data_IF_153545287870
#
_entry.id   IF_153545287870
#
_cell.length_a   1.000
_cell.length_b   1.000
_cell.length_c   1.000
_cell.angle_alpha   90.00
_cell.angle_beta   90.00
_cell.angle_gamma   90.00
#
_symmetry.space_group_name_H-M   'P 1'
#
loop_
_entity.id
_entity.type
_entity.pdbx_description
1 polymer ?
#
# COMPACT_ATOMS: atom_id res chain seq x y z
N UNK A 1 -17.12 -6.54 8.80
CA UNK A 1 -17.59 -6.16 7.09
C UNK A 1 -16.57 -5.58 6.68
N UNK A 2 -15.41 -5.79 5.53
CA UNK A 2 -14.90 -5.41 4.86
C UNK A 2 -14.83 -4.48 3.43
N UNK A 3 -14.83 -3.80 3.46
CA UNK A 3 -14.89 -3.30 1.49
C UNK A 3 -13.43 -2.93 0.93
N UNK A 4 -13.30 -3.33 -0.31
CA UNK A 4 -11.97 -3.32 -1.07
C UNK A 4 -12.76 -3.50 -2.81
N UNK A 5 -12.39 -2.62 -3.31
CA UNK A 5 -12.63 -3.12 -4.93
C UNK A 5 -12.07 -3.96 -5.81
N UNK A 6 -10.56 -4.68 -5.29
CA UNK A 6 -10.36 -5.44 -5.40
C UNK A 6 -9.11 -6.53 -4.67
N UNK A 7 -9.33 -7.78 -4.43
CA UNK A 7 -8.74 -8.17 -3.79
C UNK A 7 -6.74 -8.83 -3.61
N UNK A 8 -7.26 -8.48 -4.67
CA UNK A 8 -5.45 -8.15 -5.42
C UNK A 8 -4.40 -7.13 -5.01
N UNK A 9 -3.47 -6.98 -5.22
CA UNK A 9 -2.54 -5.42 -5.22
C UNK A 9 -2.36 -5.32 -3.93
N UNK A 10 -1.72 -4.22 -3.71
CA UNK A 10 -1.29 -3.64 -1.99
C UNK A 10 -2.23 -3.44 -1.05
N UNK A 11 -3.68 -2.94 -1.44
CA UNK A 11 -5.10 -2.59 -0.65
C UNK A 11 -5.35 -3.90 -0.08
N UNK A 12 -5.71 -4.37 -1.58
CA UNK A 12 -6.77 -5.86 -1.09
C UNK A 12 -5.58 -7.03 -0.64
N UNK A 13 -4.58 -6.83 -1.11
CA UNK A 13 -3.88 -8.11 -0.24
C UNK A 13 -3.60 -7.56 1.19
N UNK A 14 -3.37 -6.41 2.05
CA UNK A 14 -3.40 -5.68 3.14
C UNK A 14 -4.65 -6.06 3.92
N UNK A 15 -5.84 -5.70 3.20
CA UNK A 15 -7.52 -6.21 3.97
C UNK A 15 -7.50 -7.78 4.27
N UNK A 16 -6.95 -8.70 2.91
CA UNK A 16 -6.82 -10.14 3.25
C UNK A 16 -5.86 -10.56 4.08
N UNK A 17 -5.01 -9.65 4.30
CA UNK A 17 -4.25 -10.27 5.72
C UNK A 17 -5.12 -9.91 7.10
N UNK A 18 -5.42 -8.48 7.35
CA UNK A 18 -6.35 -8.47 8.19
C UNK A 18 -7.48 -8.61 8.78
N UNK A 19 -8.33 -9.46 7.18
CA UNK A 19 -9.33 -10.18 7.59
C UNK A 19 -8.91 -11.79 8.01
N UNK A 20 -7.71 -12.42 7.72
CA UNK A 20 -7.52 -13.50 8.07
C UNK A 20 -7.03 -13.46 9.59
N UNK A 21 -6.17 -12.42 10.25
CA UNK A 21 -5.55 -12.04 11.56
C UNK A 21 -6.78 -11.70 12.41
N UNK A 22 -7.97 -11.33 12.04
CA UNK A 22 -9.33 -11.17 12.62
C UNK A 22 -10.25 -12.60 12.86
N UNK A 23 -10.25 -13.33 11.65
CA UNK A 23 -10.69 -14.56 11.93
C UNK A 23 -9.94 -15.70 12.96
N UNK A 24 -8.67 -15.18 12.93
CA UNK A 24 -7.79 -16.23 14.09
C UNK A 24 -7.73 -15.74 15.31
N UNK A 25 -8.00 -14.31 15.50
CA UNK A 25 -8.93 -13.69 16.72
C UNK A 25 -10.47 -13.76 16.80
N UNK A 26 -11.03 -14.72 16.28
CA UNK A 26 -12.29 -15.00 17.14
C UNK A 26 -13.71 -14.06 16.42
N UNK A 27 -12.96 -13.29 15.06
CA UNK A 27 -13.88 -12.21 14.72
C UNK A 27 -14.72 -12.87 13.63
N UNK A 28 -15.82 -12.69 13.17
CA UNK A 28 -16.48 -13.25 12.52
C UNK A 28 -16.52 -11.79 10.99
N UNK A 29 -15.09 -12.01 10.28
CA UNK A 29 -15.30 -11.43 9.12
C UNK A 29 -15.50 -11.93 7.92
N UNK A 30 -15.94 -11.17 6.86
CA UNK A 30 -16.40 -10.68 5.69
C UNK A 30 -15.87 -9.90 4.71
N UNK A 31 -15.39 -10.10 3.69
CA UNK A 31 -14.51 -9.46 2.49
C UNK A 31 -15.57 -9.29 1.27
N UNK A 32 -16.10 -8.01 1.21
CA UNK A 32 -17.32 -7.59 -0.18
C UNK A 32 -16.26 -7.05 -1.49
N UNK A 33 -16.00 -7.55 -2.27
CA UNK A 33 -15.46 -6.74 -3.56
C UNK A 33 -16.45 -6.65 -4.44
N UNK A 34 -15.84 -5.70 -5.35
CA UNK A 34 -16.03 -5.70 -6.99
C UNK A 34 -15.35 -6.94 -7.73
N UNK A 35 -14.18 -7.05 -7.57
CA UNK A 35 -13.71 -8.01 -8.70
C UNK A 35 -12.80 -9.00 -7.58
N UNK A 36 -12.86 -10.48 -7.82
CA UNK A 36 -12.56 -11.38 -7.03
C UNK A 36 -11.72 -11.82 -7.58
N UNK A 37 -10.35 -11.97 -7.17
CA UNK A 37 -9.36 -12.87 -8.15
C UNK A 37 -8.59 -14.35 -7.19
N UNK A 38 -8.94 -13.74 -5.86
CA UNK A 38 -8.27 -14.81 -4.99
C UNK A 38 -9.31 -16.07 -4.55
N UNK A 39 -8.96 -17.24 -4.59
CA UNK A 39 -9.40 -18.45 -3.61
C UNK A 39 -9.75 -18.06 -1.91
N UNK A 40 -9.24 -16.91 -1.77
CA UNK A 40 -9.65 -16.98 -0.10
C UNK A 40 -11.00 -16.88 0.57
N UNK A 41 -11.36 -18.30 1.06
CA UNK A 41 -12.31 -17.91 1.61
C UNK A 41 -13.31 -16.77 2.44
N UNK A 42 -14.52 -16.32 2.72
CA UNK A 42 -15.20 -15.23 3.48
C UNK A 42 -15.12 -14.13 2.43
N UNK A 43 -14.18 -14.51 1.31
CA UNK A 43 -14.23 -13.14 0.12
C UNK A 43 -15.49 -13.35 -0.74
N UNK A 44 -16.66 -12.45 -1.27
CA UNK A 44 -17.35 -12.19 -1.75
C UNK A 44 -17.47 -11.19 -2.23
N UNK A 45 -17.92 -11.75 -3.78
CA UNK A 45 -17.69 -10.72 -5.21
C UNK A 45 -18.94 -10.38 -4.82
N UNK A 46 -19.23 -9.05 -5.28
CA UNK A 46 -20.51 -8.32 -5.13
C UNK A 46 -21.67 -8.49 -6.18
N UNK A 47 -21.12 -8.84 -7.00
CA UNK A 47 -21.87 -9.23 -8.07
C UNK A 47 -21.91 -10.96 -8.80
N UNK A 48 -23.33 -11.42 -8.42
CA UNK A 48 -23.61 -12.48 -8.77
C UNK A 48 -24.01 -12.89 -9.60
N UNK A 49 -24.89 -12.34 -10.44
CA UNK A 49 -25.57 -12.59 -11.84
C UNK A 49 -24.85 -12.47 -12.81
N UNK A 50 -24.91 -12.64 -14.11
CA UNK A 50 -24.60 -12.58 -15.54
C UNK A 50 -24.63 -10.78 -15.86
N UNK A 51 -25.61 -10.39 -15.18
CA UNK A 51 -25.81 -8.90 -15.63
C UNK A 51 -24.79 -7.68 -14.77
N UNK A 52 -25.36 -8.45 -13.52
CA UNK A 52 -24.13 -7.68 -12.04
C UNK A 52 -23.14 -7.84 -13.26
N UNK A 53 -22.05 -9.12 -13.21
CA UNK A 53 -21.08 -8.69 -13.08
C UNK A 53 -20.44 -8.24 -13.99
N UNK A 54 -21.29 -7.96 -15.73
CA UNK A 54 -21.38 -7.13 -16.88
C UNK A 54 -21.17 -5.83 -15.93
N UNK A 55 -22.26 -5.16 -15.72
CA UNK A 55 -21.71 -4.03 -14.88
C UNK A 55 -20.84 -3.72 -14.07
N UNK A 56 -20.27 -4.53 -13.43
CA UNK A 56 -19.24 -4.26 -12.52
C UNK A 56 -17.93 -4.08 -13.21
N UNK A 57 -18.07 -4.97 -14.46
CA UNK A 57 -16.56 -4.97 -15.88
C UNK A 57 -16.97 -3.45 -16.19
N UNK A 58 -17.76 -3.00 -16.61
CA UNK A 58 -18.34 -1.19 -17.40
C UNK A 58 -17.90 -0.46 -15.92
N UNK A 59 -17.88 -0.46 -14.85
CA UNK A 59 -18.05 0.91 -13.65
C UNK A 59 -16.75 1.40 -13.91
N UNK A 60 -15.77 0.65 -13.82
CA UNK A 60 -14.20 0.94 -13.59
C UNK A 60 -14.08 1.83 -15.21
N UNK A 61 -14.18 1.16 -16.04
CA UNK A 61 -14.00 2.19 -17.32
C UNK A 61 -14.88 3.36 -17.29
N UNK A 62 -16.47 3.35 -17.11
CA UNK A 62 -17.09 4.49 -16.72
C UNK A 62 -16.16 5.67 -16.05
N UNK A 63 -16.02 5.16 -14.69
CA UNK A 63 -15.19 5.79 -13.31
C UNK A 63 -14.21 6.61 -14.01
N UNK A 64 -13.48 6.57 -15.14
CA UNK A 64 -12.34 6.96 -15.91
C UNK A 64 -12.53 7.87 -16.80
N UNK A 65 -13.85 8.11 -17.38
CA UNK A 65 -14.23 8.54 -18.95
C UNK A 65 -14.02 10.40 -18.26
N UNK A 66 -13.92 10.88 -17.31
CA UNK A 66 -14.05 11.92 -17.11
C UNK A 66 -12.51 12.42 -17.42
N UNK A 67 -11.16 11.98 -17.24
CA UNK A 67 -10.05 11.51 -17.49
C UNK A 67 -9.58 12.12 -18.74
N UNK A 68 -10.83 11.39 -19.73
CA UNK A 68 -10.18 11.84 -21.08
C UNK A 68 -10.32 13.58 -21.73
N UNK A 69 -10.96 14.13 -21.04
CA UNK A 69 -10.66 15.89 -21.02
C UNK A 69 -9.19 16.32 -20.51
N UNK A 70 -8.65 15.46 -20.06
CA UNK A 70 -6.66 15.60 -19.67
C UNK A 70 -6.52 14.55 -20.36
N UNK A 71 -5.37 14.53 -21.62
CA UNK A 71 -4.88 13.92 -22.29
C UNK A 71 -3.25 13.77 -22.11
N UNK A 72 -2.84 15.43 -20.86
CA UNK A 72 -1.61 15.24 -20.42
C UNK A 72 -1.43 14.93 -19.07
N UNK A 73 -2.36 14.18 -18.67
CA UNK A 73 -2.33 13.96 -17.25
C UNK A 73 -1.40 13.14 -16.80
N UNK A 74 -1.08 12.96 -15.85
CA UNK A 74 0.09 11.79 -15.19
C UNK A 74 -1.15 10.81 -14.70
N UNK A 75 -0.70 9.59 -15.85
CA UNK A 75 -1.39 8.53 -15.87
C UNK A 75 -2.00 7.50 -14.66
N UNK A 76 -2.72 6.97 -14.14
CA UNK A 76 -2.80 6.28 -12.99
C UNK A 76 -2.53 6.46 -11.60
N UNK A 77 -2.82 7.79 -11.67
CA UNK A 77 -2.54 8.74 -10.04
C UNK A 77 -3.82 9.49 -10.05
N UNK A 78 -5.07 9.63 -10.51
CA UNK A 78 -6.37 9.96 -10.61
C UNK A 78 -7.35 8.83 -10.54
N UNK A 79 -8.44 9.01 -9.32
CA UNK A 79 -9.63 8.72 -9.49
C UNK A 79 -11.01 9.45 -9.10
N UNK A 80 -11.01 10.01 -10.32
CA UNK A 80 -12.36 11.15 -10.09
C UNK A 80 -13.65 10.33 -9.56
N UNK A 81 -14.39 10.84 -8.50
CA UNK A 81 -15.42 10.28 -8.27
C UNK A 81 -16.69 11.32 -8.88
N UNK A 82 -17.28 11.06 -10.07
CA UNK A 82 -18.06 11.79 -10.49
C UNK A 82 -19.47 11.14 -10.99
N UNK A 83 -20.25 11.82 -10.44
CA UNK A 83 -21.52 10.87 -10.30
C UNK A 83 -22.55 9.97 -11.22
N UNK A 84 -22.23 11.02 -12.85
CA UNK A 84 -22.60 10.79 -13.96
C UNK A 84 -21.92 9.20 -14.09
N UNK A 85 -20.79 9.72 -13.99
CA UNK A 85 -19.80 8.19 -14.36
C UNK A 85 -19.42 7.01 -13.61
N UNK A 86 -19.45 7.57 -12.45
CA UNK A 86 -19.17 6.64 -10.75
C UNK A 86 -21.06 6.75 -10.29
N UNK A 87 -22.17 6.03 -10.72
CA UNK A 87 -23.55 6.15 -9.67
C UNK A 87 -23.59 5.67 -8.65
N UNK A 88 -24.18 5.71 -8.05
CA UNK A 88 -24.57 4.85 -6.47
C UNK A 88 -24.89 3.33 -6.75
N UNK A 89 -23.65 2.90 -5.95
CA UNK A 89 -24.46 1.39 -6.09
C UNK A 89 -25.04 0.69 -4.94
N UNK A 90 -26.39 0.88 -5.73
CA UNK A 90 -27.37 0.56 -4.48
C UNK A 90 -27.50 -1.38 -4.44
N UNK A 91 -26.91 -2.35 -5.13
CA UNK A 91 -26.34 -3.25 -4.94
C UNK A 91 -25.63 -3.56 -3.38
N UNK A 92 -24.69 -2.90 -3.45
CA UNK A 92 -23.69 -2.94 -2.44
C UNK A 92 -24.20 -1.90 -0.85
N UNK A 93 -24.99 -0.94 -1.18
CA UNK A 93 -25.52 -0.59 -0.12
C UNK A 93 -26.92 -1.16 0.42
N UNK A 94 -27.43 -1.53 -0.54
CA UNK A 94 -28.43 -3.08 0.22
C UNK A 94 -27.90 -4.19 0.91
N UNK A 95 -27.42 -4.52 0.32
CA UNK A 95 -26.16 -5.95 0.60
C UNK A 95 -26.16 -5.26 1.96
N UNK A 96 -24.67 -3.97 2.44
CA UNK A 96 -24.36 -3.98 3.38
C UNK A 96 -25.47 -4.17 4.68
N UNK A 97 -26.41 -3.00 4.03
CA UNK A 97 -27.46 -2.87 5.29
C UNK A 97 -28.52 -3.82 5.69
N UNK A 98 -28.24 -5.10 4.47
CA UNK A 98 -29.10 -6.60 4.82
C UNK A 98 -28.38 -7.07 5.72
N UNK A 99 -27.44 -7.28 5.38
CA UNK A 99 -26.33 -7.87 6.47
C UNK A 99 -25.78 -7.29 8.01
N UNK A 100 -26.56 -6.07 8.22
CA UNK A 100 -26.32 -5.17 9.12
C UNK A 100 -24.92 -5.33 10.30
N UNK A 101 -23.63 -5.41 9.53
CA UNK A 101 -22.13 -5.55 10.30
C UNK A 101 -22.38 -4.66 11.36
N UNK A 102 -21.97 -4.79 12.76
CA UNK A 102 -21.23 -4.10 13.14
C UNK A 102 -20.54 -2.79 13.21
N UNK A 103 -19.35 -3.15 12.42
CA UNK A 103 -18.60 -2.44 11.25
C UNK A 103 -18.40 -2.31 10.25
N UNK A 104 -18.45 -1.30 9.10
CA UNK A 104 -18.27 -1.40 7.85
C UNK A 104 -16.56 -0.88 7.78
N UNK A 105 -15.58 -1.84 7.46
CA UNK A 105 -14.15 -1.28 7.39
C UNK A 105 -14.31 -0.67 5.63
N UNK A 106 -13.31 0.06 5.77
CA UNK A 106 -13.34 0.56 3.93
C UNK A 106 -12.20 0.65 3.89
N UNK A 107 -11.74 0.09 2.78
CA UNK A 107 -9.78 -0.03 2.11
C UNK A 107 -10.04 1.23 1.11
N UNK A 108 -9.35 0.53 0.19
CA UNK A 108 -9.74 1.03 -1.54
C UNK A 108 -10.43 0.55 -1.85
N UNK A 109 -11.05 1.58 -2.05
CA UNK A 109 -13.16 1.70 -2.59
C UNK A 109 -13.09 2.12 -4.10
N UNK A 110 -11.96 2.52 -4.71
CA UNK A 110 -12.01 3.12 -6.28
C UNK A 110 -12.74 2.42 -7.10
N UNK A 111 -11.93 2.81 -8.54
CA UNK A 111 -12.75 1.93 -9.67
C UNK A 111 -13.71 1.96 -9.49
N UNK A 112 -14.47 2.72 -9.44
CA UNK A 112 -16.19 2.64 -10.11
C UNK A 112 -16.91 1.77 -8.88
N UNK A 113 -15.85 1.18 -7.68
CA UNK A 113 -17.16 0.28 -7.01
C UNK A 113 -18.17 0.88 -6.06
N UNK A 114 -17.73 2.71 -5.48
CA UNK A 114 -18.88 3.02 -4.99
C UNK A 114 -18.76 4.53 -5.45
N UNK A 115 -19.97 5.41 -5.62
CA UNK A 115 -20.06 6.82 -5.26
C UNK A 115 -19.55 7.47 -3.81
N UNK A 116 -18.88 8.45 -3.99
CA UNK A 116 -18.56 8.72 -2.67
C UNK A 116 -19.75 9.45 -1.71
N UNK A 117 -20.89 9.40 -2.48
CA UNK A 117 -22.44 9.43 -1.89
C UNK A 117 -22.94 8.25 -1.58
N UNK A 118 -22.18 7.44 -1.63
CA UNK A 118 -23.22 6.10 -1.25
C UNK A 118 -22.52 5.76 0.72
N UNK A 119 -21.29 6.36 0.80
CA UNK A 119 -20.70 6.55 1.96
C UNK A 119 -22.26 6.75 3.51
N UNK A 120 -22.98 8.01 2.88
CA UNK A 120 -24.39 8.71 3.41
C UNK A 120 -25.41 7.26 4.12
N UNK A 121 -25.43 6.54 2.76
CA UNK A 121 -26.36 5.04 3.12
C UNK A 121 -25.85 4.09 4.15
N UNK A 122 -24.92 4.16 4.42
CA UNK A 122 -24.36 3.13 5.40
C UNK A 122 -24.73 3.71 7.16
N UNK A 123 -25.58 2.67 6.99
CA UNK A 123 -26.22 2.88 8.93
C UNK A 123 -24.95 2.38 9.88
N UNK A 124 -23.79 1.48 9.68
CA UNK A 124 -23.28 0.71 10.33
C UNK A 124 -22.03 2.07 10.86
N UNK A 125 -21.21 2.08 12.01
CA UNK A 125 -19.94 2.85 12.21
C UNK A 125 -18.77 2.10 11.31
N UNK A 126 -18.15 3.51 10.66
CA UNK A 126 -17.34 2.97 9.38
C UNK A 126 -15.72 3.48 9.98
N UNK A 127 -15.16 2.40 9.71
CA UNK A 127 -13.59 2.78 9.46
C UNK A 127 -12.60 2.86 8.40
N UNK A 128 -12.18 4.08 7.84
CA UNK A 128 -11.86 3.71 6.50
C UNK A 128 -9.98 3.55 6.73
N UNK A 129 -9.37 2.65 6.37
CA UNK A 129 -7.65 2.57 6.06
C UNK A 129 -7.31 3.49 4.97
N UNK A 130 -6.44 4.21 5.19
CA UNK A 130 -6.06 4.84 4.00
C UNK A 130 -4.93 4.26 3.40
N UNK A 131 -5.10 3.51 2.45
CA UNK A 131 -3.92 3.01 1.24
C UNK A 131 -3.03 4.15 0.38
N UNK A 132 -3.68 5.17 0.56
CA UNK A 132 -3.17 6.01 -0.67
C UNK A 132 -3.89 7.38 0.22
N UNK A 133 -3.78 8.90 -0.81
CA UNK A 133 -3.89 9.80 -0.79
C UNK A 133 -5.75 10.29 -1.65
N UNK A 134 -6.23 9.07 -2.02
CA UNK A 134 -7.32 9.54 -2.52
C UNK A 134 -8.74 10.11 -1.53
N UNK A 135 -8.84 9.61 -0.65
CA UNK A 135 -9.94 9.96 0.28
C UNK A 135 -9.46 11.54 1.13
N UNK A 136 -8.18 11.92 1.26
CA UNK A 136 -8.29 13.16 1.65
C UNK A 136 -8.56 14.25 0.66
N UNK A 137 -8.14 13.89 -0.65
CA UNK A 137 -7.83 14.66 -2.03
C UNK A 137 -8.80 15.11 -3.07
N UNK A 138 -8.82 15.87 -3.77
CA UNK A 138 -10.01 15.83 -4.95
C UNK A 138 -9.46 14.70 -5.63
N UNK A 139 -9.12 13.46 -5.68
CA UNK A 139 -8.90 12.65 -6.61
C UNK A 139 -7.61 12.10 -6.73
N UNK A 140 -6.61 12.76 -6.50
CA UNK A 140 -5.41 11.90 -6.65
C UNK A 140 -4.95 10.72 -5.73
N UNK A 141 -4.13 9.72 -5.75
CA UNK A 141 -3.54 8.47 -5.57
C UNK A 141 -2.32 9.26 -4.14
N UNK A 142 -1.56 9.86 -5.36
CA UNK A 142 -0.38 10.24 -4.87
C UNK A 142 -0.59 12.04 -4.53
N UNK A 143 -0.15 12.82 -3.65
CA UNK A 143 0.31 14.56 -3.43
C UNK A 143 1.31 14.69 -4.22
N UNK A 144 1.56 15.32 -5.55
CA UNK A 144 2.33 15.76 -5.94
C UNK A 144 3.21 16.89 -5.20
N UNK A 145 4.14 16.83 -5.33
CA UNK A 145 5.21 18.37 -4.55
C UNK A 145 4.76 19.56 -4.83
N UNK A 146 4.26 20.08 -6.15
CA UNK A 146 4.09 21.07 -6.26
C UNK A 146 2.68 21.62 -5.53
N UNK A 147 1.88 20.53 -5.11
CA UNK A 147 0.59 20.79 -4.56
C UNK A 147 0.23 21.44 -3.26
N UNK A 148 -0.62 22.24 -3.18
CA UNK A 148 -0.81 22.94 -2.30
C UNK A 148 -2.41 23.07 -1.64
N UNK A 149 -3.18 22.51 -2.38
CA UNK A 149 -4.64 22.09 -2.49
C UNK A 149 -5.15 21.12 -1.54
N UNK A 150 -3.99 20.26 -0.61
CA UNK A 150 -4.70 19.69 0.31
C UNK A 150 -5.29 20.22 1.49
N UNK A 151 -4.10 21.16 2.27
CA UNK A 151 -4.80 21.60 3.55
C UNK A 151 -6.22 22.62 3.23
N UNK A 152 -6.35 23.13 1.60
CA UNK A 152 -7.42 24.44 1.87
C UNK A 152 -8.28 23.89 0.94
N UNK A 153 -8.21 23.40 -0.48
CA UNK A 153 -8.93 23.62 -1.28
C UNK A 153 -8.10 22.58 -2.90
N UNK A 154 -8.71 21.48 -3.58
CA UNK A 154 -7.68 21.23 -4.43
C UNK A 154 -8.16 22.05 -5.83
N UNK A 155 -7.47 22.64 -6.51
CA UNK A 155 -7.80 23.20 -8.14
C UNK A 155 -6.58 23.31 -8.90
N UNK A 156 -6.64 23.56 -9.81
CA UNK A 156 -5.20 23.44 -10.84
C UNK A 156 -4.43 22.96 -10.50
N UNK A 157 -5.14 21.43 -11.16
CA UNK A 157 -4.03 20.17 -10.41
C UNK A 157 -2.84 19.75 -11.06
N UNK A 158 -1.48 19.38 -10.69
CA UNK A 158 -0.64 19.72 -11.71
C UNK A 158 -0.63 17.90 -11.54
N UNK A 159 -1.30 17.31 -11.36
CA UNK A 159 -1.24 15.77 -11.68
C UNK A 159 -2.12 15.65 -13.20
N UNK A 160 -2.90 16.17 -13.07
CA UNK A 160 -4.45 16.78 -13.89
C UNK A 160 -3.79 17.50 -15.52
N UNK A 161 -2.45 18.23 -15.07
CA UNK A 161 -1.83 19.31 -16.14
C UNK A 161 -2.84 20.37 -16.23
N UNK A 162 -3.72 20.75 -15.43
CA UNK A 162 -4.89 21.91 -15.25
C UNK A 162 -4.29 23.01 -14.68
N UNK A 163 -4.41 24.15 -15.78
CA UNK A 163 -4.45 25.51 -14.52
C UNK A 163 -5.97 26.16 -14.26
N UNK A 164 -7.07 25.53 -14.54
CA UNK A 164 -8.11 25.62 -14.46
C UNK A 164 -8.51 25.35 -13.09
N UNK A 165 -8.96 27.06 -12.36
CA UNK A 165 -10.01 26.64 -11.08
C UNK A 165 -10.53 25.90 -10.99
N UNK A 166 -11.06 25.56 -11.61
CA UNK A 166 -12.25 24.76 -11.53
C UNK A 166 -12.68 23.15 -12.50
N UNK A 167 -11.28 22.83 -12.41
CA UNK A 167 -11.31 21.63 -12.77
C UNK A 167 -11.77 20.47 -12.24
N UNK A 168 -11.38 19.27 -12.49
CA UNK A 168 -11.41 17.66 -12.25
C UNK A 168 -11.59 17.44 -10.52
N UNK A 169 -10.01 18.20 -10.40
CA UNK A 169 -9.98 17.87 -9.00
C UNK A 169 -10.88 18.70 -8.18
N UNK A 170 -11.06 20.03 -8.17
CA UNK A 170 -12.49 20.68 -7.63
C UNK A 170 -13.53 20.32 -7.52
N UNK A 171 -14.09 19.59 -8.59
CA UNK A 171 -15.50 18.62 -8.57
C UNK A 171 -15.58 18.10 -7.79
N UNK A 172 -14.16 16.60 -7.61
CA UNK A 172 -14.26 15.73 -6.43
C UNK A 172 -14.43 16.23 -5.41
N UNK A 173 -13.00 17.10 -5.22
CA UNK A 173 -13.25 17.82 -3.68
C UNK A 173 -14.65 18.73 -3.09
N UNK A 174 -14.80 18.93 -3.85
CA UNK A 174 -16.32 19.83 -3.46
C UNK A 174 -17.52 18.99 -3.39
N UNK A 175 -17.16 17.40 -3.80
CA UNK A 175 -18.16 16.94 -3.59
C UNK A 175 -17.70 15.89 -2.02
N UNK A 176 -16.68 15.25 -2.31
CA UNK A 176 -16.18 14.90 -0.35
C UNK A 176 -16.27 15.87 0.27
N UNK A 177 -15.87 16.80 -0.03
CA UNK A 177 -16.77 17.97 1.29
C UNK A 177 -17.88 18.15 1.69
N UNK A 178 -18.90 18.25 0.78
CA UNK A 178 -20.22 18.13 1.09
C UNK A 178 -20.60 16.69 1.58
N UNK A 179 -20.15 15.55 1.32
CA UNK A 179 -20.53 14.18 1.68
C UNK A 179 -20.24 13.95 2.90
N UNK A 180 -18.94 14.46 3.30
CA UNK A 180 -18.06 14.53 4.04
C UNK A 180 -18.73 14.83 5.59
N UNK A 181 -19.01 15.82 5.28
CA UNK A 181 -19.81 16.92 6.49
C UNK A 181 -20.96 16.26 6.81
N UNK A 182 -21.63 15.63 6.45
CA UNK A 182 -22.76 14.59 6.72
C UNK A 182 -22.50 13.71 7.41
N UNK A 183 -21.10 12.95 7.57
CA UNK A 183 -20.95 11.59 8.26
C UNK A 183 -20.72 11.82 9.77
N UNK A 184 -21.76 11.39 10.76
CA UNK A 184 -21.14 11.47 12.10
C UNK A 184 -20.65 10.00 12.74
N UNK A 185 -20.54 8.84 11.62
CA UNK A 185 -20.15 7.28 12.08
C UNK A 185 -18.72 7.06 11.18
N UNK A 186 -18.18 8.16 10.87
CA UNK A 186 -16.91 7.87 9.79
C UNK A 186 -15.75 8.17 10.89
N UNK A 187 -14.89 7.03 11.20
CA UNK A 187 -13.39 7.24 11.53
C UNK A 187 -12.51 6.51 10.89
N UNK A 188 -11.22 7.52 10.42
CA UNK A 188 -10.02 7.53 9.54
C UNK A 188 -8.67 6.79 10.57
N UNK A 189 -8.73 5.67 10.12
CA UNK A 189 -7.16 4.90 9.86
C UNK A 189 -6.28 5.16 9.36
N UNK A 190 -5.17 6.07 9.62
CA UNK A 190 -3.74 6.16 9.08
C UNK A 190 -3.23 4.86 9.11
N UNK A 191 -2.47 4.67 8.26
CA UNK A 191 -1.58 2.82 8.06
C UNK A 191 -0.49 3.00 8.74
N UNK A 192 -0.15 4.53 8.64
CA UNK A 192 1.28 4.91 9.36
C UNK A 192 1.15 6.10 10.06
N UNK A 193 1.93 7.10 11.33
CA UNK A 193 1.87 8.08 11.15
C UNK A 193 2.27 9.20 10.34
N UNK A 194 2.77 9.33 9.14
CA UNK A 194 2.69 10.01 8.50
C UNK A 194 1.28 10.22 7.63
N UNK A 195 0.57 9.11 6.98
CA UNK A 195 -0.22 9.18 6.16
C UNK A 195 -1.96 9.51 7.39
N UNK A 196 -1.53 9.31 8.44
CA UNK A 196 -2.87 9.89 9.63
C UNK A 196 -2.66 11.35 9.78
N UNK A 197 -1.39 11.76 9.89
CA UNK A 197 -1.08 13.28 10.25
C UNK A 197 -1.60 14.48 8.97
N UNK A 198 -1.04 13.52 7.67
CA UNK A 198 -1.26 14.06 6.05
C UNK A 198 -3.08 14.19 6.27
N UNK A 199 -4.01 13.09 7.17
CA UNK A 199 -5.35 12.86 6.71
C UNK A 199 -5.58 14.30 7.95
N UNK A 200 -4.62 14.21 8.78
CA UNK A 200 -5.35 15.36 9.93
C UNK A 200 -5.07 16.98 9.33
N UNK A 201 -4.37 16.63 8.61
CA UNK A 201 -3.64 17.97 8.46
C UNK A 201 -4.41 18.20 6.57
N UNK A 202 -5.34 17.97 6.24
CA UNK A 202 -6.42 17.89 4.59
C UNK A 202 -7.31 18.67 5.29
N UNK A 203 -7.91 19.15 4.47
CA UNK A 203 -9.37 20.02 4.80
C UNK A 203 -10.54 19.23 4.21
N UNK A 204 -10.49 17.60 4.08
CA UNK A 204 -11.68 17.43 3.89
C UNK A 204 -11.66 16.02 4.73
N UNK A 205 -11.04 15.66 5.77
CA UNK A 205 -10.71 14.59 6.68
C UNK A 205 -10.26 15.03 8.38
N UNK A 206 -9.26 16.60 8.05
CA UNK A 206 -8.62 16.97 9.28
C UNK A 206 -10.23 17.34 10.61
N UNK A 207 -11.35 17.37 10.67
CA UNK A 207 -12.41 17.51 11.20
C UNK A 207 -12.76 15.91 11.88
N UNK A 208 -12.64 14.80 11.35
CA UNK A 208 -13.02 13.40 11.37
C UNK A 208 -12.17 12.99 12.76
N UNK A 209 -12.49 12.03 13.19
CA UNK A 209 -11.44 11.47 14.52
C UNK A 209 -10.71 10.74 13.66
N UNK A 210 -9.30 10.78 14.33
CA UNK A 210 -8.41 9.84 13.14
C UNK A 210 -7.50 9.39 13.99
N UNK A 211 -7.11 7.67 14.13
CA UNK A 211 -6.41 7.06 14.45
C UNK A 211 -5.25 6.30 13.61
N UNK A 212 -4.34 5.52 14.80
CA UNK A 212 -3.37 5.08 13.74
C UNK A 212 -3.17 3.75 13.96
N UNK A 213 -3.50 2.84 13.41
CA UNK A 213 -3.12 1.02 12.91
C UNK A 213 -2.55 0.60 12.09
N UNK A 214 -1.42 -0.44 11.90
CA UNK A 214 -0.70 -0.07 11.11
C UNK A 214 -1.08 -1.66 10.30
N UNK A 215 -0.93 -1.82 9.07
CA UNK A 215 -1.40 -3.42 8.30
C UNK A 215 -0.88 -4.53 9.26
N UNK A 216 -0.87 -5.64 9.52
CA UNK A 216 -0.64 -6.58 9.88
C UNK A 216 0.42 -7.25 9.18
N UNK A 217 1.10 -8.20 9.15
CA UNK A 217 2.36 -9.17 8.52
C UNK A 217 2.06 -10.74 9.72
N UNK A 218 1.71 -11.90 8.87
CA UNK A 218 2.32 -12.89 9.14
C UNK A 218 2.90 -13.33 9.03
N UNK A 219 4.06 -13.38 10.63
CA UNK A 219 5.42 -13.57 10.79
C UNK A 219 6.00 -15.51 10.69
N UNK A 220 4.55 -16.12 10.55
CA UNK A 220 4.79 -17.51 9.84
C UNK A 220 4.79 -18.12 8.93
N UNK A 221 4.78 -16.92 7.97
CA UNK A 221 5.08 -17.00 6.44
C UNK A 221 6.23 -16.28 6.12
N UNK A 222 6.22 -15.08 6.41
CA UNK A 222 7.40 -13.98 6.64
C UNK A 222 8.27 -14.43 7.56
N UNK A 223 9.38 -15.20 7.56
CA UNK A 223 10.47 -15.77 8.71
C UNK A 223 11.21 -16.19 7.86
N UNK A 224 12.58 -15.77 8.55
CA UNK A 224 14.15 -16.32 7.39
C UNK A 224 13.74 -17.79 7.24
N UNK A 225 14.32 -18.21 6.08
CA UNK A 225 14.84 -19.24 5.70
C UNK A 225 15.79 -19.65 5.14
N UNK A 226 16.74 -20.34 5.60
CA UNK A 226 18.34 -21.06 5.43
C UNK A 226 18.40 -20.19 3.66
N UNK A 227 19.00 -19.13 3.57
CA UNK A 227 19.70 -18.61 2.24
C UNK A 227 19.98 -19.52 1.26
N UNK A 228 21.21 -20.53 1.44
CA UNK A 228 21.00 -21.76 0.12
C UNK A 228 19.45 -22.37 0.45
N UNK A 229 18.96 -22.58 0.85
CA UNK A 229 17.41 -23.75 -0.03
C UNK A 229 16.86 -22.97 -0.23
N UNK A 230 16.90 -20.93 0.15
CA UNK A 230 15.79 -19.71 -0.58
C UNK A 230 16.12 -19.99 -1.91
N UNK A 231 17.86 -19.68 -2.23
CA UNK A 231 18.28 -19.48 -3.70
C UNK A 231 17.96 -20.76 -4.39
N UNK A 232 18.64 -21.78 -3.78
CA UNK A 232 18.25 -23.55 -4.91
C UNK A 232 16.73 -23.33 -5.32
N UNK A 233 15.56 -23.38 -4.17
CA UNK A 233 14.52 -22.93 -4.66
C UNK A 233 13.86 -22.39 -5.78
N UNK A 234 14.56 -21.18 -6.05
CA UNK A 234 14.37 -19.96 -6.62
C UNK A 234 15.17 -20.28 -7.98
N UNK A 235 15.76 -21.18 -8.19
CA UNK A 235 17.17 -21.81 -9.04
C UNK A 235 18.46 -20.56 -9.03
N UNK A 236 18.52 -19.61 -8.17
CA UNK A 236 19.49 -18.77 -8.13
C UNK A 236 21.19 -19.72 -7.77
N UNK A 237 21.82 -20.42 -8.58
CA UNK A 237 23.22 -20.48 -8.39
C UNK A 237 24.68 -19.75 -8.53
N UNK A 238 24.42 -18.50 -7.07
CA UNK A 238 25.76 -18.24 -6.90
C UNK A 238 26.43 -17.50 -5.28
N UNK A 239 26.90 -17.39 -5.22
CA UNK A 239 27.73 -17.50 -4.05
C UNK A 239 27.85 -15.52 -3.81
N UNK A 240 27.91 -15.00 -4.92
CA UNK A 240 27.44 -13.85 -4.72
C UNK A 240 26.71 -13.22 -3.39
N UNK A 241 26.44 -11.53 -3.40
CA UNK A 241 25.92 -11.13 -1.98
C UNK A 241 24.34 -10.99 -3.19
N UNK A 242 22.78 -10.94 -3.13
CA UNK A 242 21.80 -10.61 -3.39
C UNK A 242 20.93 -9.38 -3.02
N UNK A 243 21.52 -8.26 -4.24
CA UNK A 243 20.77 -7.28 -3.35
C UNK A 243 19.12 -6.97 -4.32
N UNK A 244 17.97 -7.13 -3.63
CA UNK A 244 16.48 -7.09 -4.37
C UNK A 244 16.12 -5.85 -4.50
N UNK A 245 14.95 -6.00 -5.12
CA UNK A 245 14.32 -4.59 -5.57
C UNK A 245 12.74 -5.11 -6.29
N UNK A 246 12.19 -4.72 -6.01
CA UNK A 246 10.49 -5.18 -6.68
C UNK A 246 9.12 -4.50 -5.94
N UNK A 247 8.45 -4.45 -6.69
CA UNK A 247 6.85 -4.25 -6.55
C UNK A 247 6.10 -4.71 -7.67
N UNK A 248 5.12 -4.24 -8.45
CA UNK A 248 3.89 -4.00 -8.79
C UNK A 248 4.24 -3.68 -10.03
N UNK A 249 4.68 -3.82 -11.05
CA UNK A 249 5.23 -2.77 -11.80
C UNK A 249 6.91 -1.74 -11.32
N UNK A 250 7.60 -2.55 -11.07
CA UNK A 250 8.47 -1.51 -10.47
C UNK A 250 9.61 -1.04 -10.95
N UNK A 251 9.49 -1.92 -12.47
CA UNK A 251 10.57 -0.83 -13.59
C UNK A 251 10.38 -0.05 -14.50
N UNK A 252 8.53 0.31 -14.33
CA UNK A 252 8.05 1.02 -15.32
C UNK A 252 7.17 2.28 -14.36
N UNK A 253 6.83 1.97 -13.31
CA UNK A 253 6.47 3.22 -12.24
C UNK A 253 7.64 4.32 -11.49
N UNK A 254 7.40 5.64 -12.00
CA UNK A 254 8.63 6.23 -11.22
C UNK A 254 8.76 6.53 -10.31
N UNK A 255 7.44 6.82 -9.38
CA UNK A 255 7.43 6.64 -7.77
C UNK A 255 8.10 5.30 -7.26
N UNK A 256 7.82 4.26 -7.85
CA UNK A 256 8.90 3.14 -7.11
C UNK A 256 10.73 3.10 -7.47
N UNK A 257 11.08 4.01 -7.82
CA UNK A 257 12.12 4.56 -7.76
C UNK A 257 13.43 3.70 -7.89
N UNK A 258 12.86 3.30 -9.54
CA UNK A 258 13.90 1.94 -10.24
C UNK A 258 15.19 2.52 -10.98
N UNK A 259 15.13 3.92 -11.08
CA UNK A 259 16.25 5.14 -11.77
C UNK A 259 17.03 4.99 -10.71
N UNK A 260 16.62 5.56 -9.22
CA UNK A 260 17.29 5.82 -8.42
C UNK A 260 18.07 5.08 -7.77
N UNK A 261 17.62 3.68 -8.05
CA UNK A 261 18.21 2.56 -7.63
C UNK A 261 19.54 2.10 -8.56
N UNK A 262 19.07 2.35 -10.49
CA UNK A 262 20.52 2.54 -11.31
C UNK A 262 21.48 3.14 -10.95
N UNK A 263 21.11 4.41 -10.56
CA UNK A 263 21.71 6.00 -10.17
C UNK A 263 23.15 5.29 -9.06
N UNK A 264 22.20 4.97 -8.00
CA UNK A 264 22.56 4.52 -6.88
C UNK A 264 23.82 3.11 -7.09
N UNK A 265 23.30 2.28 -7.41
CA UNK A 265 24.02 1.26 -7.73
C UNK A 265 25.32 0.96 -9.19
N UNK A 266 25.09 2.33 -10.00
CA UNK A 266 26.53 2.82 -10.47
C UNK A 266 27.14 3.62 -9.59
N UNK A 267 26.92 4.01 -8.67
CA UNK A 267 27.76 5.10 -7.80
C UNK A 267 28.29 3.96 -6.87
N UNK A 268 27.73 3.09 -6.71
CA UNK A 268 28.72 1.83 -5.84
C UNK A 268 29.98 1.05 -6.12
N UNK A 269 31.40 0.80 -5.12
CA UNK A 269 32.48 0.83 -5.64
C UNK A 269 33.16 -0.52 -6.41
N UNK A 270 33.59 -0.46 -7.47
CA UNK A 270 33.75 -1.35 -7.89
C UNK A 270 34.12 -3.03 -7.74
N UNK A 271 34.55 -3.00 -6.60
CA UNK A 271 35.06 -4.34 -5.69
C UNK A 271 33.23 -4.95 -5.39
N UNK A 272 32.41 -4.14 -5.01
CA UNK A 272 30.92 -4.14 -4.59
C UNK A 272 30.41 -4.85 -5.60
N UNK A 273 30.28 -4.00 -6.75
CA UNK A 273 29.06 -4.53 -8.15
C UNK A 273 30.30 -5.91 -8.55
N UNK A 274 31.04 -6.32 -8.51
CA UNK A 274 31.75 -7.63 -8.79
C UNK A 274 31.12 -8.56 -7.68
N UNK A 275 31.01 -8.49 -6.87
CA UNK A 275 30.27 -9.47 -5.77
C UNK A 275 29.10 -9.53 -5.52
N UNK A 276 28.22 -8.89 -6.05
CA UNK A 276 26.45 -8.61 -6.17
C UNK A 276 25.79 -9.03 -7.35
N UNK A 277 24.82 -9.29 -7.26
CA UNK A 277 23.61 -9.56 -8.57
C UNK A 277 22.25 -9.07 -7.92
N UNK A 278 21.87 -8.18 -8.72
CA UNK A 278 20.18 -7.86 -8.46
C UNK A 278 19.42 -8.93 -8.80
N UNK A 279 18.41 -9.08 -7.66
CA UNK A 279 16.86 -9.74 -7.75
C UNK A 279 15.88 -8.75 -7.95
N UNK A 280 15.12 -8.89 -9.11
CA UNK A 280 13.58 -8.28 -9.56
C UNK A 280 12.89 -8.82 -9.19
N UNK A 281 11.54 -8.26 -8.99
CA UNK A 281 10.29 -8.88 -8.78
C UNK A 281 9.00 -7.98 -9.71
N UNK A 282 8.32 -8.77 -9.91
CA UNK A 282 6.75 -7.46 -10.33
C UNK A 282 7.43 -7.03 -11.55
N UNK A 283 7.98 -7.39 -12.19
CA UNK A 283 8.77 -7.30 -13.46
C UNK A 283 9.14 -8.46 -14.18
N UNK A 284 8.98 -8.79 -15.24
CA UNK A 284 9.46 -10.05 -16.21
C UNK A 284 10.73 -9.67 -17.22
N UNK A 285 10.91 -8.66 -16.83
CA UNK A 285 11.90 -7.83 -17.70
C UNK A 285 12.32 -6.44 -17.42
N UNK A 286 13.40 -5.97 -17.87
CA UNK A 286 13.92 -4.35 -17.91
C UNK A 286 15.00 -4.05 -18.29
N UNK A 287 15.85 -3.03 -18.15
CA UNK A 287 17.20 -2.40 -18.49
C UNK A 287 18.00 -3.20 -17.70
N UNK A 288 18.92 -4.17 -18.60
CA UNK A 288 19.94 -4.77 -17.54
C UNK A 288 21.33 -3.32 -17.12
N UNK A 289 21.40 -3.77 -15.88
CA UNK A 289 22.92 -2.71 -15.24
C UNK A 289 24.01 -3.68 -16.17
N UNK A 290 24.62 -3.22 -16.95
CA UNK A 290 26.04 -3.81 -17.78
C UNK A 290 27.30 -4.14 -17.15
N UNK A 291 27.13 -4.14 -15.94
CA UNK A 291 28.47 -4.68 -14.78
C UNK A 291 27.87 -5.45 -13.42
N UNK A 292 26.36 -5.81 -13.63
CA UNK A 292 26.14 -6.81 -12.38
C UNK A 292 24.68 -8.05 -13.08
N UNK A 293 25.13 -8.78 -12.90
CA UNK A 293 23.56 -9.83 -13.49
C UNK A 293 22.52 -9.39 -12.68
N UNK A 294 21.73 -9.69 -13.48
CA UNK A 294 20.13 -9.61 -13.16
C UNK A 294 18.79 -10.46 -13.07
N UNK A 295 18.39 -11.47 -12.39
CA UNK A 295 17.45 -12.20 -12.49
C UNK A 295 16.22 -11.63 -12.40
N UNK A 296 15.05 -11.28 -13.46
CA UNK A 296 13.88 -11.15 -13.52
C UNK A 296 12.92 -12.46 -12.96
N UNK A 297 12.24 -12.32 -11.57
CA UNK A 297 11.46 -13.28 -11.31
C UNK A 297 9.83 -12.84 -11.75
N UNK A 298 9.31 -11.99 -12.18
CA UNK A 298 8.09 -11.71 -12.92
C UNK A 298 7.44 -11.66 -11.66
N UNK A 299 6.33 -11.48 -11.93
CA UNK A 299 4.96 -11.36 -10.79
C UNK A 299 5.03 -12.42 -9.75
N UNK A 300 5.28 -12.25 -8.43
CA UNK A 300 5.31 -13.11 -7.70
C UNK A 300 3.80 -12.92 -6.66
N UNK A 301 2.91 -13.74 -6.87
CA UNK A 301 1.53 -13.93 -6.41
C UNK A 301 1.12 -14.39 -4.88
N UNK A 302 2.06 -15.31 -4.55
CA UNK A 302 2.19 -15.65 -3.45
C UNK A 302 3.00 -15.49 -2.05
N UNK A 303 2.49 -15.53 -0.97
CA UNK A 303 3.31 -14.70 0.39
C UNK A 303 4.86 -15.83 0.47
N UNK A 304 4.24 -17.05 0.31
CA UNK A 304 5.80 -18.04 0.37
C UNK A 304 7.10 -17.83 -1.04
N UNK A 305 6.44 -17.74 -2.04
CA UNK A 305 7.33 -16.97 -3.35
C UNK A 305 8.26 -15.78 -2.59
N UNK A 306 7.14 -15.09 -2.05
CA UNK A 306 7.94 -13.82 -1.89
C UNK A 306 8.68 -13.57 -0.71
N UNK A 307 8.19 -14.62 0.52
CA UNK A 307 9.52 -15.03 2.06
C UNK A 307 10.31 -15.59 1.56
N UNK A 308 10.53 -16.51 0.35
CA UNK A 308 11.93 -17.35 -0.39
C UNK A 308 12.59 -16.09 -0.92
N UNK A 309 12.03 -14.58 -1.39
CA UNK A 309 12.54 -14.00 -2.18
C UNK A 309 13.53 -13.44 -1.18
N UNK A 310 13.00 -13.03 -0.09
CA UNK A 310 13.76 -12.00 0.97
C UNK A 310 14.72 -12.49 1.43
N UNK A 311 13.96 -13.88 1.95
CA UNK A 311 15.34 -15.04 2.64
C UNK A 311 16.49 -15.27 1.64
N UNK A 312 16.55 -15.21 0.57
CA UNK A 312 17.81 -15.40 -0.48
C UNK A 312 18.50 -14.22 -1.01
N UNK A 313 17.65 -12.95 -0.46
CA UNK A 313 19.00 -11.70 -0.32
C UNK A 313 19.36 -11.34 0.88
N UNK A 314 20.54 -10.62 0.46
CA UNK A 314 21.25 -9.56 1.36
C UNK A 314 20.72 -8.26 1.95
N UNK A 315 20.26 -8.20 1.21
CA UNK A 315 19.48 -6.51 1.01
C UNK A 315 18.58 -6.60 0.30
N UNK A 316 17.27 -5.41 1.05
CA UNK A 316 15.95 -5.24 0.19
C UNK A 316 16.38 -3.65 0.12
N UNK A 317 15.78 -3.30 -1.95
CA UNK A 317 16.22 -1.64 -1.89
C UNK A 317 14.62 -1.19 -2.20
N UNK A 318 14.28 -0.17 -1.72
CA UNK A 318 12.88 0.72 -1.28
C UNK A 318 13.22 1.31 -1.79
N UNK A 319 13.57 2.48 -2.98
CA UNK A 319 13.87 3.83 -3.18
C UNK A 319 12.69 4.52 -3.90
N UNK A 320 12.00 4.08 -3.22
CA UNK A 320 10.04 4.90 -3.59
C UNK A 320 10.01 5.82 -2.63
N UNK A 321 9.26 6.83 -3.59
CA UNK A 321 9.18 8.44 -3.48
C UNK A 321 7.97 8.88 -2.10
N UNK A 322 7.26 7.51 -2.12
CA UNK A 322 6.15 7.98 -1.13
C UNK A 322 5.14 6.57 -1.18
N UNK A 323 5.02 5.76 0.11
CA UNK A 323 4.51 4.88 0.46
C UNK A 323 3.96 5.04 1.75
N UNK A 324 2.32 4.72 1.71
CA UNK A 324 1.32 4.91 3.03
C UNK A 324 1.87 4.10 3.94
N UNK A 325 2.60 3.01 3.33
CA UNK A 325 3.28 1.92 5.01
C UNK A 325 4.59 1.36 4.29
N UNK A 326 4.34 0.83 3.18
CA UNK A 326 5.22 0.10 3.12
C UNK A 326 5.34 -1.43 3.32
N UNK A 327 4.61 -2.12 2.95
CA UNK A 327 4.12 -3.70 2.82
C UNK A 327 5.56 -4.83 2.28
N UNK A 328 6.31 -4.21 1.24
CA UNK A 328 7.76 -4.52 0.88
C UNK A 328 8.47 -4.94 1.94
N UNK A 329 8.51 -3.37 2.44
CA UNK A 329 9.88 -3.62 3.84
C UNK A 329 9.74 -4.11 4.70
N UNK A 330 8.47 -4.27 4.88
CA UNK A 330 7.90 -5.01 6.29
C UNK A 330 7.99 -6.58 6.06
N UNK A 331 7.84 -6.97 4.81
CA UNK A 331 7.68 -8.83 4.38
C UNK A 331 9.44 -9.09 4.81
N UNK A 332 10.09 -8.08 3.50
CA UNK A 332 12.00 -8.07 3.77
C UNK A 332 12.39 -7.84 4.98
N UNK A 333 11.83 -7.39 6.28
CA UNK A 333 12.13 -7.28 7.58
C UNK A 333 11.84 -8.10 8.46
N UNK A 334 10.84 -8.78 7.83
CA UNK A 334 10.13 -10.01 8.83
C UNK A 334 10.47 -11.23 8.58
N UNK A 335 11.42 -11.15 7.18
CA UNK A 335 12.26 -12.49 6.86
C UNK A 335 13.87 -12.17 7.18
N UNK A 336 14.25 -11.29 8.44
CA UNK A 336 15.10 -10.83 8.56
C UNK A 336 16.31 -10.41 7.48
N UNK A 337 15.63 -9.67 6.31
CA UNK A 337 16.41 -8.97 5.11
C UNK A 337 16.58 -7.69 5.38
N UNK A 338 17.63 -6.78 6.33
CA UNK A 338 17.78 -5.40 6.27
C UNK A 338 17.16 -4.26 4.80
N UNK A 339 16.18 -3.18 5.16
CA UNK A 339 15.85 -2.49 4.32
C UNK A 339 16.97 -1.27 3.72
N UNK A 340 16.96 -0.81 2.56
CA UNK A 340 17.43 0.46 2.26
C UNK A 340 16.68 0.64 1.80
N UNK A 341 16.36 2.48 1.98
CA UNK A 341 14.96 3.85 1.49
C UNK A 341 15.19 4.96 2.05
N UNK A 342 14.50 5.37 1.17
CA UNK A 342 14.83 6.96 1.93
C UNK A 342 13.92 7.22 2.57
N UNK A 343 14.16 8.02 3.51
CA UNK A 343 13.47 8.75 4.69
C UNK A 343 12.34 9.45 4.41
N UNK A 344 11.43 8.74 4.17
CA UNK A 344 9.75 9.60 3.79
C UNK A 344 9.11 9.16 3.94
N UNK A 345 7.56 9.28 4.41
CA UNK A 345 6.33 8.67 4.73
C UNK A 345 6.33 7.79 5.42
N UNK A 346 5.82 6.66 5.22
CA UNK A 346 5.44 5.28 6.13
C UNK A 346 6.58 4.73 6.05
N UNK A 347 7.38 4.78 5.58
CA UNK A 347 9.06 3.95 5.45
C UNK A 347 9.56 4.09 7.28
N UNK A 348 9.30 5.49 7.55
CA UNK A 348 9.40 5.48 8.59
C UNK A 348 9.14 5.35 10.00
N UNK A 349 8.16 4.61 10.00
CA UNK A 349 6.90 3.54 10.71
C UNK A 349 7.92 2.26 11.10
N UNK A 350 8.68 1.70 9.99
CA UNK A 350 8.72 0.28 9.80
C UNK A 350 11.02 0.53 9.97
N UNK A 351 11.31 1.44 9.21
CA UNK A 351 12.75 1.17 9.44
C UNK A 351 13.24 2.01 10.09
N UNK A 352 13.90 1.66 10.99
CA UNK A 352 14.71 2.35 12.12
C UNK A 352 16.22 2.32 11.98
N UNK A 353 16.80 3.79 11.08
CA UNK A 353 17.97 3.64 10.23
C UNK A 353 19.20 3.25 11.48
N UNK A 354 20.33 2.41 10.86
CA UNK A 354 21.38 1.65 11.26
C UNK A 354 20.87 0.31 12.53
N UNK A 355 19.63 0.26 12.85
CA UNK A 355 19.05 -0.81 13.26
C UNK A 355 18.76 -1.95 12.65
N UNK A 356 17.70 -1.99 11.82
CA UNK A 356 17.07 -2.89 11.24
C UNK A 356 17.28 -2.50 9.67
N UNK A 357 18.08 -1.48 9.07
CA UNK A 357 17.57 -0.97 7.57
C UNK A 357 18.73 0.16 7.76
N UNK A 358 18.56 1.07 6.70
CA UNK A 358 19.26 2.10 6.16
C UNK A 358 18.45 3.09 6.03
N UNK A 359 18.24 4.08 6.22
CA UNK A 359 17.13 5.52 5.92
C UNK A 359 18.23 6.32 5.09
N UNK A 360 18.31 6.62 3.94
CA UNK A 360 18.86 7.49 3.17
C UNK A 360 17.83 8.79 2.94
N UNK A 361 18.88 9.95 2.65
CA UNK A 361 18.21 10.87 2.56
C UNK A 361 17.38 10.85 1.48
N UNK A 362 16.27 11.90 1.48
CA UNK A 362 15.27 11.86 0.67
C UNK A 362 15.82 12.02 -1.20
N UNK A 363 15.50 11.34 -1.98
CA UNK A 363 16.19 11.59 -3.31
C UNK A 363 17.35 11.51 -3.47
N UNK A 364 18.26 11.09 -2.39
CA UNK A 364 19.49 11.36 -2.57
C UNK A 364 20.03 9.90 -3.20
N UNK A 365 20.86 9.86 -4.26
CA UNK A 365 20.67 8.07 -4.62
C UNK A 365 22.70 7.97 -4.53
N UNK A 366 23.18 9.10 -4.14
CA UNK A 366 24.83 8.62 -3.36
C UNK A 366 24.31 8.58 -2.08
N UNK A 367 23.64 8.64 -0.83
CA UNK A 367 22.81 8.04 -0.08
C UNK A 367 22.26 7.03 0.13
N UNK A 368 21.41 6.72 -0.86
CA UNK A 368 21.28 5.07 -0.90
C UNK A 368 22.49 4.44 -1.27
N UNK A 369 23.32 4.55 -1.99
CA UNK A 369 24.07 3.84 -2.31
C UNK A 369 25.28 3.33 -1.30
N UNK A 370 25.55 4.68 -0.19
CA UNK A 370 25.74 4.70 0.97
C UNK A 370 25.66 3.62 2.06
N UNK A 371 23.99 3.21 2.00
CA UNK A 371 23.07 2.54 2.59
C UNK A 371 23.36 1.22 2.09
N UNK A 372 23.04 0.61 0.83
CA UNK A 372 23.78 -0.23 0.66
C UNK A 372 25.61 -0.91 0.64
N UNK A 373 26.18 -0.01 0.66
CA UNK A 373 27.68 -0.24 0.97
C UNK A 373 27.89 -0.84 2.36
N UNK A 374 27.13 0.06 3.13
CA UNK A 374 27.01 -0.06 4.79
C UNK A 374 26.49 -1.55 5.01
N UNK A 375 25.63 -2.13 4.66
CA UNK A 375 25.26 -3.53 4.87
C UNK A 375 25.70 -4.48 4.01
N UNK A 376 25.91 -4.26 2.48
CA UNK A 376 26.92 -5.35 1.87
C UNK A 376 28.63 -5.35 2.40
N UNK A 377 29.12 -4.30 3.09
CA UNK A 377 30.64 -4.30 3.42
C UNK A 377 30.32 -4.76 4.98
N UNK A 378 29.31 -5.29 5.68
CA UNK A 378 29.35 -5.39 7.06
C UNK A 378 29.90 -6.44 7.33
N UNK A 379 30.95 -7.32 8.55
CA UNK A 379 30.89 -8.01 8.99
C UNK A 379 30.08 -9.10 9.38
N UNK A 380 30.05 -10.52 9.25
CA UNK A 380 28.88 -11.28 9.44
C UNK A 380 28.11 -11.48 10.95
N UNK A 381 29.61 -10.72 11.82
CA UNK A 381 28.22 -10.74 13.15
C UNK A 381 27.61 -9.50 13.28
N UNK A 382 28.26 -8.62 12.54
CA UNK A 382 26.92 -7.35 12.66
C UNK A 382 25.97 -7.83 12.05
N UNK A 383 26.31 -7.98 10.46
CA UNK A 383 25.05 -8.25 9.68
C UNK A 383 23.92 -9.31 10.29
N UNK A 384 24.52 -10.50 11.32
CA UNK A 384 23.54 -11.51 11.92
C UNK A 384 22.76 -10.63 12.55
N UNK A 385 23.27 -9.30 13.63
CA UNK A 385 22.46 -8.33 14.35
C UNK A 385 21.52 -7.93 13.60
N UNK A 386 22.15 -7.24 12.57
CA UNK A 386 21.16 -6.41 11.45
C UNK A 386 19.60 -7.27 11.59
N UNK A 387 20.06 -8.34 10.59
CA UNK A 387 18.86 -9.38 10.25
C UNK A 387 18.01 -9.51 11.57
N UNK A 388 18.35 -10.27 12.72
CA UNK A 388 17.95 -10.10 13.70
C UNK A 388 17.07 -9.11 14.62
N UNK A 389 17.38 -8.05 14.28
CA UNK A 389 17.02 -6.89 14.80
C UNK A 389 15.79 -6.82 13.67
N UNK A 390 16.16 -6.61 12.56
CA UNK A 390 14.60 -6.58 11.18
C UNK A 390 13.63 -7.68 11.88
N UNK A 391 13.99 -8.74 12.25
CA UNK A 391 12.90 -9.65 12.40
C UNK A 391 12.17 -8.95 13.34
N UNK A 392 13.13 -8.96 14.44
CA UNK A 392 12.54 -8.38 16.25
C UNK A 392 11.76 -7.52 15.93
N UNK A 393 12.12 -6.34 15.32
CA UNK A 393 11.29 -5.69 14.76
C UNK A 393 10.06 -4.77 14.34
N UNK A 394 9.84 -6.57 13.20
CA UNK A 394 8.66 -7.27 12.76
C UNK A 394 7.70 -8.06 13.51
N UNK A 395 7.86 -8.35 14.24
CA UNK A 395 7.24 -9.14 15.35
C UNK A 395 6.92 -8.72 16.15
N UNK A 396 7.69 -7.43 16.77
CA UNK A 396 7.32 -6.68 18.00
C UNK A 396 6.26 -5.89 17.89
N UNK A 397 6.26 -4.90 16.49
CA UNK A 397 4.99 -4.21 16.06
C UNK A 397 3.98 -4.39 15.43
N UNK A 398 4.29 -5.44 14.49
CA UNK A 398 3.53 -5.71 12.93
C UNK A 398 2.85 -7.18 12.95
N UNK A 399 3.38 -8.44 13.87
CA UNK A 399 2.56 -9.46 13.79
C UNK A 399 1.10 -9.46 13.94
N UNK A 400 0.52 -10.42 13.25
CA UNK A 400 -0.77 -10.20 13.02
C UNK A 400 -1.47 -10.66 14.15
N UNK A 401 -1.36 -11.37 15.46
CA UNK A 401 -2.47 -11.33 16.85
C UNK A 401 -2.25 -9.67 17.20
N UNK A 402 -1.25 -9.54 17.07
CA UNK A 402 -1.25 -8.02 17.91
C UNK A 402 -1.66 -6.85 17.08
N UNK A 403 -1.54 -6.84 15.93
CA UNK A 403 -1.83 -6.02 15.22
C UNK A 403 -3.78 -6.68 15.47
N UNK A 404 -4.19 -7.35 15.06
CA UNK A 404 -5.62 -7.99 15.09
C UNK A 404 -6.89 -7.44 16.44
N UNK A 405 -5.84 -7.93 17.40
CA UNK A 405 -6.06 -7.21 18.91
C UNK A 405 -6.51 -5.43 18.90
N UNK A 406 -5.21 -5.18 18.47
CA UNK A 406 -5.79 -3.32 18.31
C UNK A 406 -6.47 -3.00 17.68
N UNK A 407 -6.79 -3.71 16.37
CA UNK A 407 -8.13 -3.73 15.70
C UNK A 407 -9.78 -3.80 16.33
N UNK A 408 -9.70 -4.72 17.11
CA UNK A 408 -10.76 -5.59 17.68
C UNK A 408 -10.83 -4.09 18.66
N UNK A 409 -10.00 -3.99 19.32
CA UNK A 409 -10.15 -2.54 20.61
C UNK A 409 -10.54 -1.53 19.68
N UNK A 410 -10.14 -1.12 18.61
CA UNK A 410 -10.71 0.04 18.24
C UNK A 410 -12.62 -0.09 17.51
N UNK A 411 -12.87 -1.37 16.85
CA UNK A 411 -14.23 -2.11 16.43
C UNK A 411 -14.80 -1.61 18.00
N UNK A 412 -14.19 -2.39 18.92
CA UNK A 412 -15.46 -2.41 20.19
C UNK A 412 -16.13 -0.88 20.30
N UNK A 413 -14.91 0.27 20.41
CA UNK A 413 -14.77 1.28 20.58
C UNK A 413 -15.82 2.33 19.43
N UNK A 414 -15.89 1.95 18.13
CA UNK A 414 -16.54 2.32 17.51
C UNK A 414 -17.95 1.85 17.37
N UNK A 415 -18.33 0.60 18.15
CA UNK A 415 -19.46 0.40 17.81
C UNK A 415 -20.11 -0.06 19.08
N UNK A 416 -19.94 0.56 20.40
CA UNK A 416 -20.15 1.09 21.60
C UNK A 416 -20.31 2.74 22.26
N UNK A 417 -19.77 3.28 21.09
CA UNK A 417 -19.94 4.76 21.22
C UNK A 417 -21.22 5.39 20.24
N UNK A 418 -21.87 4.26 20.09
CA UNK A 418 -23.29 4.50 19.34
C UNK A 418 -24.62 4.51 20.18
N UNK A 419 -23.95 4.40 21.34
CA UNK A 419 -25.49 4.24 22.04
C UNK A 419 -25.29 5.23 23.32
N UNK A 420 -24.74 5.92 23.18
CA UNK A 420 -25.44 7.26 24.34
C UNK A 420 -25.05 8.73 23.08
N UNK A 421 -26.27 8.60 22.84
CA UNK A 421 -26.84 10.04 22.57
C UNK A 421 -28.40 10.24 22.64
#
# INVERSE_FOLDING_TARGET
MHLVSQDNGGAGRACIRLHKALLEAGVDSIIITQNKTTDTPQVQQLAQTKFQKLVAKIRPFLSQLPLMAYPKRVKDLFSPNIPIFTPSNHLLISTINALKPDIVHLHWVENGFFSTKDLQSIQAPMLWSLHDANPYTGGCHYVAAACVGVGTRCKSCPLLQSALPFDLSFWTFKRKAKTYAKLNNLTINGLSRWIAQSAKDSALLGSKPIINLPNPIDTRIYRPIQKSLAREMLRIHTPKKMISFGAIGATSTPRKGFNELKDALESLPQHLKSQCELLVFGSSEGEVLHDMPTHFLGALHDDIALALLYSASDVFIMPSYVESFGQTALEALSCGTPVVAFDTSGLKDIITHKHNGYLAKCYDTNDLAKGMEWILSCESAIYENLSKNARSSAIKAFESSKVANAYINAYAQLAGGGGSR
#
